data_IF_354424302010
#
_entry.id   IF_354424302010
#
_cell.length_a   1.000
_cell.length_b   1.000
_cell.length_c   1.000
_cell.angle_alpha   90.00
_cell.angle_beta   90.00
_cell.angle_gamma   90.00
#
_symmetry.space_group_name_H-M   'P 1'
#
loop_
_entity.id
_entity.type
_entity.pdbx_description
1 polymer ?
#
# COMPACT_ATOMS: atom_id res chain seq x y z
N UNK A 1 49.80 -13.37 9.57
CA UNK A 1 48.36 -14.23 8.87
C UNK A 1 47.64 -14.19 9.66
N UNK A 2 46.97 -13.28 9.83
CA UNK A 2 45.34 -12.65 10.79
C UNK A 2 44.63 -12.06 10.22
N UNK A 3 45.13 -11.16 8.93
CA UNK A 3 44.34 -10.08 8.66
C UNK A 3 43.47 -10.10 7.36
N UNK A 4 43.84 -11.36 6.61
CA UNK A 4 42.89 -11.55 5.41
C UNK A 4 41.78 -12.38 5.12
N UNK A 5 41.92 -13.28 6.37
CA UNK A 5 40.46 -13.79 6.87
C UNK A 5 38.99 -12.89 6.96
N UNK A 6 39.57 -11.83 7.77
CA UNK A 6 38.24 -11.25 8.23
C UNK A 6 37.89 -10.47 7.18
N UNK A 7 38.29 -10.01 5.82
CA UNK A 7 38.18 -9.27 4.61
C UNK A 7 37.20 -10.20 3.70
N UNK A 8 37.20 -11.27 3.90
CA UNK A 8 36.68 -11.84 3.02
C UNK A 8 35.08 -12.64 3.69
N UNK A 9 35.10 -12.60 4.66
CA UNK A 9 34.07 -13.13 6.03
C UNK A 9 32.91 -11.52 5.24
N UNK A 10 33.49 -10.49 5.44
CA UNK A 10 32.80 -9.27 5.26
C UNK A 10 32.20 -9.17 3.66
N UNK A 11 32.69 -9.42 2.51
CA UNK A 11 32.32 -9.48 1.75
C UNK A 11 30.83 -10.50 0.74
N UNK A 12 31.07 -11.75 1.86
CA UNK A 12 30.28 -12.52 1.37
C UNK A 12 29.20 -12.42 2.49
N UNK A 13 28.67 -11.90 3.06
CA UNK A 13 27.94 -11.09 3.46
C UNK A 13 27.01 -10.18 3.31
N UNK A 14 28.01 -9.42 2.61
CA UNK A 14 27.19 -8.24 1.89
C UNK A 14 26.22 -8.19 0.45
N UNK A 15 26.65 -9.67 0.04
CA UNK A 15 26.08 -10.18 -1.19
C UNK A 15 24.82 -10.91 -1.20
N UNK A 16 24.11 -10.79 0.48
CA UNK A 16 22.99 -11.36 0.26
C UNK A 16 21.84 -10.52 0.93
N UNK A 17 22.55 -9.28 0.56
CA UNK A 17 21.21 -8.14 0.75
C UNK A 17 20.97 -7.38 -0.72
N UNK A 18 21.02 -8.26 -1.61
CA UNK A 18 20.34 -7.08 -3.01
C UNK A 18 19.46 -8.29 -3.70
N UNK A 19 18.73 -8.95 -3.93
CA UNK A 19 17.71 -9.97 -4.48
C UNK A 19 16.79 -9.44 -3.83
N UNK A 20 16.52 -7.95 -4.18
CA UNK A 20 15.19 -7.97 -4.39
C UNK A 20 14.16 -8.70 -5.46
N UNK A 21 14.15 -10.20 -5.61
CA UNK A 21 13.41 -11.12 -6.53
C UNK A 21 12.37 -10.73 -6.63
N UNK A 22 12.15 -10.35 -8.02
CA UNK A 22 11.02 -9.38 -8.55
C UNK A 22 10.12 -10.92 -8.79
N UNK A 23 9.03 -10.92 -8.36
CA UNK A 23 8.13 -12.10 -8.81
C UNK A 23 7.16 -11.13 -9.59
N UNK A 24 7.07 -11.98 -10.80
CA UNK A 24 6.39 -11.91 -11.90
C UNK A 24 4.98 -13.14 -11.74
N UNK A 25 3.77 -13.06 -11.82
CA UNK A 25 2.90 -13.76 -11.58
C UNK A 25 1.55 -13.18 -13.33
N UNK A 26 1.07 -14.33 -13.23
CA UNK A 26 0.39 -14.29 -14.38
C UNK A 26 -1.35 -13.67 -13.45
N UNK A 27 -2.13 -13.48 -14.84
CA UNK A 27 -3.21 -12.21 -14.43
C UNK A 27 -4.20 -12.96 -13.56
N UNK A 28 -4.43 -13.91 -14.01
CA UNK A 28 -4.90 -15.38 -12.83
C UNK A 28 -4.64 -15.33 -11.45
N UNK A 29 -3.41 -14.94 -11.26
CA UNK A 29 -3.00 -14.86 -9.54
C UNK A 29 -2.45 -13.73 -9.25
N UNK A 30 -2.18 -12.46 -10.13
CA UNK A 30 -1.55 -11.43 -9.85
C UNK A 30 -2.50 -10.77 -8.56
N UNK A 31 -3.74 -10.64 -8.43
CA UNK A 31 -4.76 -9.92 -7.78
C UNK A 31 -5.16 -10.28 -6.68
N UNK A 32 -5.18 -11.64 -6.55
CA UNK A 32 -5.05 -12.58 -5.17
C UNK A 32 -4.40 -12.38 -4.12
N UNK A 33 -2.68 -12.69 -5.34
CA UNK A 33 -1.76 -12.39 -4.49
C UNK A 33 -1.33 -10.75 -3.75
N UNK A 34 -1.57 -9.94 -4.32
CA UNK A 34 -1.18 -8.65 -4.20
C UNK A 34 -2.13 -8.76 -3.06
N UNK A 35 -3.66 -8.49 -3.41
CA UNK A 35 -4.49 -7.76 -1.96
C UNK A 35 -3.97 -8.81 -0.86
N UNK A 36 -3.52 -9.92 -0.82
CA UNK A 36 -3.31 -10.68 0.31
C UNK A 36 -1.53 -10.17 1.21
N UNK A 37 -0.72 -9.74 0.16
CA UNK A 37 1.07 -9.33 0.35
C UNK A 37 0.60 -7.87 1.09
N UNK A 38 0.39 -6.99 -0.21
CA UNK A 38 0.58 -5.94 -0.02
C UNK A 38 -0.38 -4.65 1.07
N UNK A 39 -1.15 -5.26 1.50
CA UNK A 39 -2.43 -5.03 2.16
C UNK A 39 -1.61 -4.70 3.71
N UNK A 40 -1.89 -3.29 4.56
CA UNK A 40 -1.42 -2.71 5.91
C UNK A 40 -2.81 -2.84 6.86
N UNK A 41 -2.54 -3.61 7.81
CA UNK A 41 -3.72 -3.27 8.92
C UNK A 41 -3.49 -3.00 9.82
N UNK A 42 -4.13 -1.89 10.73
CA UNK A 42 -4.20 -1.08 12.22
C UNK A 42 -5.77 -1.31 12.34
N UNK A 43 -5.61 -1.56 13.50
CA UNK A 43 -7.13 -1.50 14.55
C UNK A 43 -7.24 -0.88 16.00
N UNK A 44 -8.39 -0.09 15.86
CA UNK A 44 -7.99 1.24 16.79
C UNK A 44 -10.02 1.50 16.90
N UNK A 45 -10.49 1.69 18.25
CA UNK A 45 -11.56 1.61 18.47
C UNK A 45 -12.92 0.60 17.86
N UNK A 46 -12.33 -0.48 17.95
CA UNK A 46 -12.94 -1.86 17.74
C UNK A 46 -13.05 -2.03 16.25
N UNK A 47 -12.43 -0.79 15.10
CA UNK A 47 -12.75 -0.96 14.14
C UNK A 47 -11.01 -1.14 13.55
N UNK A 48 -10.87 -2.38 12.15
CA UNK A 48 -9.81 -2.33 11.68
C UNK A 48 -9.70 -2.18 10.36
N UNK A 49 -8.88 -0.52 9.96
CA UNK A 49 -8.49 -0.32 8.75
C UNK A 49 -7.23 -1.23 8.31
N UNK A 50 -7.70 -1.07 6.91
CA UNK A 50 -6.87 -1.48 5.66
C UNK A 50 -6.60 -0.86 4.43
N UNK A 51 -5.28 -0.96 4.02
CA UNK A 51 -4.16 0.64 3.21
C UNK A 51 -3.61 -0.67 2.61
N UNK A 52 -3.64 -0.36 1.31
CA UNK A 52 -2.77 -0.86 0.23
C UNK A 52 -2.23 0.61 -1.09
N UNK A 53 -1.54 0.38 -1.08
CA UNK A 53 -0.48 0.95 -2.47
C UNK A 53 -0.44 -0.06 -3.68
N UNK A 54 -1.40 0.75 -4.61
CA UNK A 54 -1.67 0.53 -5.95
C UNK A 54 -0.58 0.30 -7.00
N UNK A 55 0.00 -0.48 -7.63
CA UNK A 55 1.03 -0.69 -8.28
C UNK A 55 0.08 -0.27 -9.87
N UNK A 56 1.02 0.23 -11.03
CA UNK A 56 0.44 0.33 -12.36
C UNK A 56 0.05 -1.22 -12.60
N UNK A 57 0.81 -2.20 -12.11
CA UNK A 57 0.58 -3.73 -12.88
C UNK A 57 -1.12 -4.33 -12.29
N UNK A 58 -1.12 -3.36 -11.18
CA UNK A 58 -2.42 -3.37 -10.41
C UNK A 58 -3.52 -3.16 -10.74
N UNK A 59 -3.28 -2.00 -11.10
CA UNK A 59 -4.45 -0.86 -11.59
C UNK A 59 -4.55 -1.24 -13.32
N UNK A 60 -3.74 -1.87 -13.44
CA UNK A 60 -3.93 -2.14 -15.55
C UNK A 60 -4.63 -3.89 -15.17
N UNK A 61 -4.71 -4.87 -14.19
CA UNK A 61 -5.31 -5.55 -14.21
C UNK A 61 -6.69 -5.52 -13.45
N UNK A 62 -6.89 -4.85 -12.46
CA UNK A 62 -8.48 -4.23 -11.99
C UNK A 62 -9.07 -3.67 -12.92
N UNK A 63 -8.36 -2.51 -13.34
CA UNK A 63 -9.64 -1.63 -13.76
C UNK A 63 -9.02 -1.60 -16.11
N UNK A 64 -8.00 -1.87 -16.28
CA UNK A 64 -7.77 -2.43 -17.43
C UNK A 64 -6.52 -1.39 -18.29
N UNK A 65 -6.80 -0.04 -17.21
CA UNK A 65 -5.67 1.16 -17.64
C UNK A 65 -5.29 1.43 -16.02
N UNK A 66 -4.00 1.69 -15.74
CA UNK A 66 -3.38 2.64 -14.88
C UNK A 66 -3.43 3.94 -14.70
N UNK A 67 -3.31 5.26 -13.67
CA UNK A 67 -3.57 6.11 -13.72
C UNK A 67 -2.21 6.94 -14.88
N UNK A 68 -2.28 7.95 -15.51
CA UNK A 68 -0.85 8.36 -15.85
C UNK A 68 -0.08 9.12 -15.58
N UNK A 69 -0.66 9.88 -14.75
CA UNK A 69 0.56 10.38 -13.34
C UNK A 69 -0.35 9.65 -12.20
N UNK A 70 0.53 9.82 -11.25
CA UNK A 70 0.25 9.96 -9.26
C UNK A 70 0.35 8.38 -8.80
N UNK A 71 -0.37 8.38 -7.77
CA UNK A 71 -1.25 7.06 -7.18
C UNK A 71 -2.14 6.49 -6.58
N UNK A 72 -2.40 5.76 -5.95
CA UNK A 72 -3.71 5.23 -5.64
C UNK A 72 -3.39 4.93 -4.43
N UNK A 73 -4.45 4.52 -3.37
CA UNK A 73 -4.13 4.00 -2.02
C UNK A 73 -5.61 3.70 -1.84
N UNK A 74 -5.91 2.05 -2.20
CA UNK A 74 -6.97 1.42 -1.22
C UNK A 74 -7.21 1.47 0.01
N UNK A 75 -7.92 2.19 0.37
CA UNK A 75 -7.99 2.74 1.88
C UNK A 75 -9.84 1.90 2.53
N UNK A 76 -9.60 1.04 3.51
CA UNK A 76 -11.34 0.31 3.85
C UNK A 76 -11.22 0.07 5.36
N UNK A 77 -12.00 -0.08 6.15
CA UNK A 77 -12.40 -0.47 7.89
C UNK A 77 -13.61 -1.32 7.42
N UNK A 78 -13.41 -2.17 8.78
CA UNK A 78 -14.30 -3.84 8.70
C UNK A 78 -14.32 -3.18 10.51
N UNK A 79 -15.46 -3.56 11.22
CA UNK A 79 -16.65 -3.86 10.21
C UNK A 79 -17.23 -2.34 9.80
N UNK A 80 -18.17 -2.14 8.75
CA UNK A 80 -18.93 -0.73 8.32
C UNK A 80 -19.22 -0.37 9.31
N UNK A 81 -18.74 1.25 9.49
CA UNK A 81 -19.59 1.74 10.22
C UNK A 81 -19.29 3.25 9.24
N UNK A 82 -20.21 4.37 9.98
CA UNK A 82 -20.08 5.66 8.73
C UNK A 82 -19.46 6.42 8.89
N UNK A 83 -18.17 6.19 8.44
CA UNK A 83 -16.87 6.64 8.72
C UNK A 83 -16.73 7.82 7.87
N UNK A 84 -16.93 9.20 8.16
CA UNK A 84 -16.06 10.79 7.31
C UNK A 84 -14.81 10.86 7.29
N UNK A 85 -14.12 10.76 6.15
CA UNK A 85 -12.57 11.11 6.35
C UNK A 85 -12.75 12.59 6.02
N UNK A 86 -11.70 13.56 6.54
CA UNK A 86 -11.66 15.22 6.45
C UNK A 86 -10.52 14.58 5.44
N UNK A 87 -9.64 14.74 5.36
CA UNK A 87 -8.31 14.44 4.72
C UNK A 87 -7.38 13.39 4.82
N UNK A 88 -6.42 13.19 3.94
CA UNK A 88 -5.34 12.21 4.06
C UNK A 88 -3.74 12.74 3.45
N UNK A 89 -2.89 12.03 3.59
CA UNK A 89 -1.62 12.76 3.52
C UNK A 89 -0.55 11.38 3.73
N UNK A 90 -0.01 11.54 2.34
CA UNK A 90 0.81 10.48 2.41
C UNK A 90 2.10 10.94 2.69
N UNK A 91 3.05 10.28 3.84
CA UNK A 91 4.54 10.54 4.24
C UNK A 91 5.64 9.68 3.46
N UNK A 92 6.74 10.58 2.97
CA UNK A 92 7.78 10.02 1.98
C UNK A 92 9.18 10.40 2.82
N UNK A 93 9.54 9.76 4.57
CA UNK A 93 10.06 11.03 5.00
C UNK A 93 10.01 12.00 5.53
N UNK A 94 10.60 13.07 4.95
CA UNK A 94 10.35 14.31 5.09
C UNK A 94 9.74 15.01 4.07
N UNK A 95 9.01 13.86 3.25
CA UNK A 95 7.91 15.03 1.87
C UNK A 95 6.94 14.33 2.08
N UNK A 96 5.62 15.00 1.56
CA UNK A 96 4.34 14.86 2.78
C UNK A 96 3.62 15.24 0.82
N UNK A 97 2.76 14.46 0.61
CA UNK A 97 1.79 14.91 -0.36
C UNK A 97 -0.06 14.38 0.06
N UNK A 98 -0.14 15.66 -0.08
CA UNK A 98 -2.05 15.93 0.39
C UNK A 98 -3.03 15.31 -0.86
N UNK A 99 -3.83 14.26 -0.35
CA UNK A 99 -5.15 14.08 -1.15
C UNK A 99 -5.84 15.11 -2.02
N UNK A 100 -5.53 14.46 -3.84
CA UNK A 100 -6.14 15.14 -4.28
C UNK A 100 -7.75 14.62 -4.44
N UNK A 101 -7.92 13.50 -3.97
CA UNK A 101 -9.71 12.93 -4.69
C UNK A 101 -9.47 11.71 -3.39
N UNK A 102 -11.05 11.67 -2.99
CA UNK A 102 -11.13 10.72 -2.39
C UNK A 102 -12.85 10.13 -3.04
N UNK A 103 -12.74 8.83 -3.44
CA UNK A 103 -14.10 8.47 -3.66
C UNK A 103 -14.51 7.14 -3.07
N UNK A 104 -15.75 7.41 -2.66
CA UNK A 104 -16.36 6.10 -1.92
C UNK A 104 -16.97 5.11 -2.57
N UNK A 105 -16.76 4.15 -2.33
CA UNK A 105 -17.11 3.08 -3.59
C UNK A 105 -18.42 2.26 -2.63
N UNK A 106 -19.51 2.14 -3.17
CA UNK A 106 -20.75 1.62 -2.34
C UNK A 106 -20.44 0.18 -2.60
N UNK A 107 -20.38 -0.62 -1.33
CA UNK A 107 -20.03 -2.24 -0.98
C UNK A 107 -21.10 -2.72 -1.27
N UNK A 108 -20.91 -4.01 -1.85
CA UNK A 108 -22.11 -4.83 -1.75
C UNK A 108 -21.93 -6.23 -0.72
N UNK A 109 -23.00 -6.97 0.37
CA UNK A 109 -23.26 -7.15 1.01
C UNK A 109 -22.24 -8.38 1.52
N UNK A 110 -21.81 -9.35 2.32
CA UNK A 110 -22.45 -9.19 3.55
C UNK A 110 -21.21 -9.04 4.27
N UNK A 111 -21.02 -8.82 5.97
CA UNK A 111 -19.53 -8.54 6.76
C UNK A 111 -19.05 -7.23 6.62
N UNK A 112 -19.67 -6.39 5.82
CA UNK A 112 -19.65 -5.16 5.12
C UNK A 112 -17.67 -4.11 5.68
N UNK A 113 -17.85 -3.62 4.96
CA UNK A 113 -16.66 -2.84 4.61
C UNK A 113 -17.05 -1.47 4.25
N UNK A 114 -16.21 -0.33 4.63
CA UNK A 114 -16.34 1.29 3.94
C UNK A 114 -14.75 1.01 3.19
N UNK A 115 -15.01 1.39 1.89
CA UNK A 115 -14.04 1.44 1.20
C UNK A 115 -13.64 2.79 0.40
N UNK A 116 -12.60 3.68 0.09
CA UNK A 116 -12.12 4.62 -0.13
C UNK A 116 -10.58 4.52 -1.21
N UNK A 117 -11.61 5.15 -2.51
CA UNK A 117 -9.95 5.54 -2.96
C UNK A 117 -9.73 6.67 -3.19
N UNK A 118 -8.56 6.37 -2.59
CA UNK A 118 -7.21 7.78 -2.35
C UNK A 118 -6.71 8.15 -3.31
N UNK A 119 -6.40 9.24 -4.17
CA UNK A 119 -5.66 9.76 -5.03
C UNK A 119 -4.55 10.58 -4.72
N UNK A 120 -3.62 10.58 -4.81
CA UNK A 120 -2.62 11.69 -4.95
C UNK A 120 -1.46 12.00 -6.01
N UNK A 121 -1.53 13.07 -6.18
CA UNK A 121 -0.74 13.38 -7.47
C UNK A 121 0.87 13.16 -8.21
N UNK A 122 1.56 12.96 -6.56
CA UNK A 122 2.62 12.26 -6.56
C UNK A 122 3.31 11.26 -6.55
N UNK A 123 3.85 10.16 -7.09
CA UNK A 123 3.99 8.75 -6.87
C UNK A 123 5.32 8.47 -5.85
N UNK A 124 5.35 8.59 -5.02
CA UNK A 124 6.93 8.37 -3.63
C UNK A 124 6.41 6.50 -2.90
N UNK A 125 7.86 6.50 -3.16
CA UNK A 125 8.23 4.58 -3.05
C UNK A 125 8.34 3.69 -1.47
N UNK A 126 8.15 4.84 -0.50
CA UNK A 126 8.25 4.76 0.88
C UNK A 126 7.03 5.41 1.32
N UNK A 127 6.06 5.13 2.13
CA UNK A 127 4.39 5.81 2.10
C UNK A 127 4.31 5.49 3.37
N UNK A 128 4.27 6.20 4.12
CA UNK A 128 2.90 6.30 5.10
C UNK A 128 1.99 6.39 4.63
N UNK A 129 0.50 6.09 5.07
CA UNK A 129 -0.54 7.15 4.84
C UNK A 129 -1.21 7.57 6.32
N UNK A 130 -1.35 8.76 6.19
CA UNK A 130 -1.90 9.13 7.38
C UNK A 130 -3.41 9.84 7.26
N UNK A 131 -4.36 9.10 7.80
CA UNK A 131 -5.78 9.49 7.10
C UNK A 131 -6.31 10.20 8.66
N UNK A 132 -6.86 11.41 8.53
CA UNK A 132 -6.78 12.83 9.56
C UNK A 132 -8.45 13.20 9.69
N UNK A 133 -9.23 13.24 11.08
CA UNK A 133 -10.12 13.58 11.50
C UNK A 133 -11.18 11.64 10.86
N UNK A 134 -11.10 11.08 11.31
CA UNK A 134 -11.77 9.89 11.54
C UNK A 134 -12.89 10.10 11.96
N UNK A 135 -14.03 9.96 11.99
CA UNK A 135 -15.65 10.03 12.58
C UNK A 135 -15.52 9.30 13.63
N UNK A 136 -16.38 9.15 14.76
CA UNK A 136 -16.89 8.38 15.88
C UNK A 136 -15.78 8.29 16.74
N UNK A 137 -15.17 9.44 17.06
CA UNK A 137 -14.14 9.50 18.34
C UNK A 137 -12.98 8.35 17.71
N UNK A 138 -12.23 8.24 16.45
CA UNK A 138 -11.21 7.62 16.40
C UNK A 138 -9.86 8.39 15.86
N UNK A 139 -10.32 9.24 15.72
CA UNK A 139 -9.26 10.34 15.24
C UNK A 139 -7.96 10.08 14.12
N UNK A 140 -7.01 10.61 14.25
CA UNK A 140 -6.25 10.38 13.18
C UNK A 140 -5.38 8.71 13.35
N UNK A 141 -5.23 8.49 12.07
CA UNK A 141 -4.90 7.22 11.70
C UNK A 141 -3.46 6.86 10.83
N UNK A 142 -2.59 6.47 11.00
CA UNK A 142 -1.18 6.17 10.67
C UNK A 142 -0.84 5.07 10.25
N UNK A 143 -0.78 4.59 9.22
CA UNK A 143 -0.52 3.34 8.88
C UNK A 143 0.59 3.18 7.96
N UNK A 144 1.75 1.99 7.67
CA UNK A 144 2.99 2.34 7.07
C UNK A 144 2.52 1.20 5.71
N UNK A 145 2.90 1.89 4.64
CA UNK A 145 2.37 1.20 3.46
C UNK A 145 3.36 -0.07 2.84
N UNK A 146 3.24 -1.03 2.82
CA UNK A 146 3.78 -2.02 2.09
C UNK A 146 4.51 -1.67 0.78
N UNK A 147 5.80 -1.54 0.32
CA UNK A 147 6.02 -1.53 -0.73
C UNK A 147 6.27 -3.03 -1.77
N UNK A 148 5.15 -2.81 -2.78
CA UNK A 148 5.20 -3.83 -3.43
C UNK A 148 5.30 -3.99 -5.03
N UNK A 149 6.48 -2.69 -5.42
CA UNK A 149 7.05 -2.36 -6.27
C UNK A 149 7.50 -3.69 -7.24
N UNK A 150 8.16 -4.83 -6.61
CA UNK A 150 8.47 -5.94 -6.90
C UNK A 150 7.58 -7.23 -7.38
N UNK A 151 6.52 -7.26 -7.09
CA UNK A 151 5.39 -8.09 -7.55
C UNK A 151 5.25 -7.24 -9.10
N UNK A 152 4.89 -8.45 -10.24
CA UNK A 152 4.35 -7.80 -11.22
C UNK A 152 4.01 -8.64 -11.79
N UNK A 153 3.24 -8.18 -13.29
CA UNK A 153 1.93 -8.95 -13.78
C UNK A 153 2.81 -8.72 -15.47
N UNK A 154 2.84 -10.28 -15.39
CA UNK A 154 3.12 -11.03 -16.88
C UNK A 154 2.37 -10.74 -17.85
N UNK A 155 2.37 -9.81 -18.62
CA UNK A 155 1.72 -9.09 -20.05
C UNK A 155 1.76 -10.25 -20.88
N UNK A 156 0.59 -10.59 -21.39
CA UNK A 156 0.55 -11.31 -22.96
C UNK A 156 1.33 -10.89 -23.82
#
# INVERSE_FOLDING_TARGET
MKTIVKFFILLLALSLFLCSCTKSLPESEFLSYYEENCKTEYTRGGITFYAMLLSSDYEKAKWGAPLDNGMRVLFWATPRSDLSIENATLYAGSESSDVVLFRKAQTFELGATDSFVLSFAERNEWSKLYVRNVSQGIGGIEMELKNCKNIRLIEK
#
